data_IF_685129784120
#
_entry.id   IF_685129784120
#
_cell.length_a   1.000
_cell.length_b   1.000
_cell.length_c   1.000
_cell.angle_alpha   90.00
_cell.angle_beta   90.00
_cell.angle_gamma   90.00
#
_symmetry.space_group_name_H-M   'P 1'
#
loop_
_entity.id
_entity.type
_entity.pdbx_description
1 polymer ?
#
# COMPACT_ATOMS: atom_id res chain seq x y z
N UNK A 1 -13.21 -40.81 -28.11
CA UNK A 1 -12.10 -40.29 -28.40
C UNK A 1 -11.18 -39.96 -27.27
N UNK A 2 -9.96 -40.11 -26.88
CA UNK A 2 -9.41 -39.69 -26.08
C UNK A 2 -9.21 -38.16 -26.44
N UNK A 3 -9.33 -37.31 -25.57
CA UNK A 3 -9.17 -36.07 -26.51
C UNK A 3 -7.64 -35.20 -26.32
N UNK A 4 -7.03 -35.14 -27.14
CA UNK A 4 -5.56 -34.72 -26.83
C UNK A 4 -4.99 -33.38 -25.74
N UNK A 5 -4.65 -33.98 -24.71
CA UNK A 5 -3.93 -33.05 -24.22
C UNK A 5 -2.76 -32.33 -23.93
N UNK A 6 -2.63 -31.22 -24.00
CA UNK A 6 -0.68 -30.58 -23.93
C UNK A 6 -0.88 -30.66 -22.35
N UNK A 7 0.62 -31.63 -22.57
CA UNK A 7 1.29 -32.24 -21.61
C UNK A 7 1.85 -31.46 -20.48
N UNK A 8 1.78 -30.72 -19.46
CA UNK A 8 2.79 -29.56 -18.51
C UNK A 8 3.93 -30.41 -17.93
N UNK A 9 4.59 -29.52 -17.87
CA UNK A 9 6.27 -29.64 -17.24
C UNK A 9 5.77 -29.80 -15.69
N UNK A 10 6.90 -30.91 -14.78
CA UNK A 10 6.61 -30.49 -13.78
C UNK A 10 7.49 -30.07 -13.69
N UNK A 11 7.77 -28.97 -12.80
CA UNK A 11 8.79 -27.57 -12.51
C UNK A 11 8.14 -27.23 -10.82
N UNK A 12 9.20 -27.46 -10.11
CA UNK A 12 9.26 -27.05 -8.94
C UNK A 12 8.99 -25.91 -8.44
N UNK A 13 7.74 -25.31 -8.01
CA UNK A 13 7.80 -23.53 -7.63
C UNK A 13 7.94 -23.68 -6.01
N UNK A 14 9.03 -22.73 -5.97
CA UNK A 14 9.52 -22.55 -4.54
C UNK A 14 8.82 -22.16 -3.37
N UNK A 15 8.41 -22.70 -2.55
CA UNK A 15 7.86 -22.69 -1.33
C UNK A 15 7.81 -21.40 -0.58
N UNK A 16 7.47 -20.54 -0.09
CA UNK A 16 6.95 -20.35 0.54
C UNK A 16 7.69 -19.85 2.26
N UNK A 17 8.73 -18.96 2.23
CA UNK A 17 9.78 -19.42 3.37
C UNK A 17 9.13 -18.49 4.14
N UNK A 18 9.16 -18.96 6.07
CA UNK A 18 8.59 -18.26 7.10
C UNK A 18 9.75 -17.02 7.01
N UNK A 19 9.63 -15.41 6.76
CA UNK A 19 10.29 -14.22 7.34
C UNK A 19 10.34 -14.04 8.55
N UNK A 20 11.31 -14.32 9.48
CA UNK A 20 11.83 -14.00 11.16
C UNK A 20 12.51 -12.67 11.16
N UNK A 21 12.18 -12.24 10.31
CA UNK A 21 13.21 -10.87 10.41
C UNK A 21 12.04 -9.58 10.70
N UNK A 22 12.41 -8.75 11.70
CA UNK A 22 11.51 -7.70 11.58
C UNK A 22 12.39 -6.62 12.32
N UNK A 23 12.57 -5.46 11.51
CA UNK A 23 13.34 -4.47 12.31
C UNK A 23 12.76 -3.23 13.10
N UNK A 24 13.21 -3.31 14.12
CA UNK A 24 12.71 -2.60 15.15
C UNK A 24 13.39 -0.62 14.11
N UNK A 25 12.14 0.10 14.78
CA UNK A 25 12.61 1.10 14.44
C UNK A 25 13.84 1.93 14.37
N UNK A 26 14.66 1.48 15.34
CA UNK A 26 16.34 2.02 15.19
C UNK A 26 16.93 1.53 14.15
N UNK A 27 16.92 0.07 13.93
CA UNK A 27 17.51 -0.51 12.67
C UNK A 27 17.00 -0.01 11.79
N UNK A 28 15.72 0.94 11.29
CA UNK A 28 15.25 1.37 10.05
C UNK A 28 16.22 2.45 9.48
N UNK A 29 16.16 3.32 11.39
CA UNK A 29 17.32 4.26 11.40
C UNK A 29 18.08 4.24 11.09
N UNK A 30 18.54 3.51 11.29
CA UNK A 30 20.49 3.42 11.18
C UNK A 30 20.40 2.93 9.72
N UNK A 31 19.37 1.78 8.93
CA UNK A 31 19.90 1.32 8.09
C UNK A 31 19.99 2.16 6.68
N UNK A 32 18.87 3.33 6.86
CA UNK A 32 18.50 4.34 6.02
C UNK A 32 20.01 5.41 6.25
N UNK A 33 20.32 5.73 7.67
CA UNK A 33 21.02 6.45 7.60
C UNK A 33 22.37 5.90 6.58
N UNK A 34 22.75 4.78 7.00
CA UNK A 34 24.06 4.46 6.31
C UNK A 34 24.17 4.05 4.72
N UNK A 35 22.96 3.98 4.44
CA UNK A 35 22.67 4.14 2.62
C UNK A 35 22.77 6.24 2.22
N UNK A 36 21.84 6.53 2.96
CA UNK A 36 21.18 7.41 2.27
C UNK A 36 21.89 9.06 3.06
N UNK A 37 22.65 8.96 4.21
CA UNK A 37 23.40 9.71 4.96
C UNK A 37 24.93 9.65 5.42
N UNK A 38 25.35 8.94 4.26
CA UNK A 38 26.52 8.13 4.96
C UNK A 38 27.82 9.49 5.01
N UNK A 39 28.54 9.23 6.78
CA UNK A 39 29.62 9.86 7.20
C UNK A 39 28.77 11.29 7.64
N UNK A 40 27.86 11.76 7.48
CA UNK A 40 27.00 12.48 8.40
C UNK A 40 26.29 12.02 9.85
N UNK A 41 25.98 12.78 10.33
CA UNK A 41 25.03 13.08 11.83
C UNK A 41 23.86 12.23 11.65
N UNK A 42 23.51 10.96 12.36
CA UNK A 42 22.09 10.35 12.23
C UNK A 42 21.14 11.15 12.28
N UNK A 43 20.06 11.10 11.91
CA UNK A 43 18.48 11.68 11.75
C UNK A 43 17.62 10.65 12.29
N UNK A 44 16.91 10.85 13.17
CA UNK A 44 15.87 10.62 13.60
C UNK A 44 14.63 11.31 12.64
N UNK A 45 14.23 10.98 11.55
CA UNK A 45 12.82 11.59 11.00
C UNK A 45 11.63 11.27 12.08
N UNK A 46 11.53 10.27 12.71
CA UNK A 46 10.33 9.95 13.85
C UNK A 46 10.15 11.01 15.04
N UNK A 47 11.09 11.18 15.14
CA UNK A 47 11.12 11.70 16.67
C UNK A 47 10.16 13.20 15.94
N UNK A 48 9.36 13.66 17.03
CA UNK A 48 9.16 14.80 17.00
C UNK A 48 9.80 16.31 17.00
N UNK A 49 9.36 17.08 17.36
CA UNK A 49 10.01 18.73 17.90
C UNK A 49 10.13 18.25 19.03
N UNK A 50 11.37 18.75 19.99
CA UNK A 50 11.40 18.74 21.57
C UNK A 50 10.32 19.75 21.96
N UNK A 51 9.81 20.84 21.83
CA UNK A 51 9.52 22.05 21.60
C UNK A 51 7.60 21.60 21.24
N UNK A 52 7.22 20.08 20.76
CA UNK A 52 6.13 20.08 20.44
C UNK A 52 4.98 20.17 21.63
N UNK A 53 3.78 21.06 21.24
CA UNK A 53 3.15 20.88 22.09
C UNK A 53 1.69 20.65 21.86
N UNK A 54 0.89 19.74 22.24
CA UNK A 54 -0.66 19.85 21.48
C UNK A 54 -1.41 20.63 22.83
N UNK A 55 -2.84 21.34 21.89
CA UNK A 55 -4.05 22.42 22.43
C UNK A 55 -4.41 21.99 23.60
N UNK A 56 -4.81 20.41 23.62
CA UNK A 56 -5.35 19.45 24.66
C UNK A 56 -4.76 18.44 24.82
N UNK A 57 -3.63 18.26 25.71
CA UNK A 57 -2.84 16.86 26.16
C UNK A 57 -3.94 16.03 27.55
N UNK A 58 -3.54 14.72 27.01
CA UNK A 58 -4.29 14.33 28.10
C UNK A 58 -3.83 12.82 28.58
N UNK A 59 -3.11 12.75 29.38
CA UNK A 59 -1.68 12.28 29.62
C UNK A 59 -2.36 11.03 31.14
N UNK A 60 -1.82 9.81 31.52
CA UNK A 60 -2.39 8.57 31.67
C UNK A 60 -3.81 9.16 32.61
N UNK A 61 -4.61 9.51 31.88
CA UNK A 61 -5.92 9.59 31.86
C UNK A 61 -6.29 10.58 32.57
N UNK A 62 -5.96 11.64 32.60
CA UNK A 62 -6.14 13.06 33.62
C UNK A 62 -6.05 14.31 31.97
N UNK A 63 -6.43 15.20 31.85
CA UNK A 63 -6.58 16.42 31.39
C UNK A 63 -5.12 17.37 32.19
N UNK A 64 -4.05 17.34 31.43
CA UNK A 64 -2.66 17.80 31.73
C UNK A 64 -2.92 19.42 31.34
N UNK A 65 -3.42 20.36 31.54
CA UNK A 65 -3.37 21.93 31.77
C UNK A 65 -1.32 22.19 31.43
N UNK A 66 -1.00 21.36 32.38
CA UNK A 66 0.48 22.14 32.04
C UNK A 66 1.29 21.51 30.86
N UNK A 67 1.31 20.73 30.45
CA UNK A 67 1.84 20.16 29.02
C UNK A 67 0.83 20.67 28.18
N UNK A 68 -0.40 21.29 28.35
CA UNK A 68 -1.28 21.77 27.17
C UNK A 68 -0.84 23.55 26.68
N UNK A 69 -1.58 23.28 25.68
CA UNK A 69 -1.21 24.64 25.25
C UNK A 69 -2.56 25.45 24.82
N UNK A 70 -2.84 26.02 26.15
CA UNK A 70 -4.93 26.47 26.02
C UNK A 70 -4.38 27.82 25.09
N UNK A 71 -3.52 28.38 24.43
CA UNK A 71 -3.29 29.59 23.85
C UNK A 71 -4.21 29.66 22.40
N UNK A 72 -4.04 28.23 21.50
CA UNK A 72 -4.54 27.94 20.63
C UNK A 72 -6.23 27.30 20.77
N UNK A 73 -6.97 27.30 21.92
CA UNK A 73 -7.88 26.94 21.83
C UNK A 73 -9.25 27.85 22.00
N UNK A 74 -9.90 27.84 20.70
CA UNK A 74 -10.98 28.81 20.45
C UNK A 74 -12.42 28.42 21.40
N UNK A 75 -12.48 27.20 21.47
CA UNK A 75 -13.71 26.91 21.98
C UNK A 75 -13.42 25.17 22.25
N UNK A 76 -14.87 24.65 23.35
CA UNK A 76 -14.93 23.20 23.46
C UNK A 76 -14.92 22.98 24.87
N UNK A 77 -15.25 21.63 25.15
CA UNK A 77 -14.99 21.68 26.58
C UNK A 77 -14.19 20.26 26.89
N UNK A 78 -12.88 20.74 27.70
CA UNK A 78 -12.20 19.43 28.28
C UNK A 78 -11.88 19.04 29.16
N UNK A 79 -12.09 17.54 29.44
CA UNK A 79 -12.37 16.80 30.54
C UNK A 79 -11.11 15.69 30.26
N UNK A 80 -10.91 14.86 32.10
CA UNK A 80 -9.91 13.48 31.54
C UNK A 80 -10.62 12.77 30.90
N UNK A 81 -11.56 12.44 29.93
CA UNK A 81 -11.68 11.61 29.28
C UNK A 81 -12.86 11.70 27.94
N UNK A 82 -12.89 12.97 27.91
CA UNK A 82 -13.91 13.68 27.08
C UNK A 82 -13.77 14.87 26.67
N UNK A 83 -13.89 15.11 25.33
CA UNK A 83 -13.40 16.62 24.40
C UNK A 83 -14.83 16.77 23.74
N UNK A 84 -15.36 17.85 23.44
CA UNK A 84 -16.55 18.13 22.96
C UNK A 84 -16.61 19.62 22.73
N UNK A 85 -17.01 19.64 21.15
CA UNK A 85 -16.96 21.10 20.49
C UNK A 85 -15.83 21.51 20.62
N UNK A 86 -14.32 20.87 20.29
CA UNK A 86 -13.06 21.62 20.27
C UNK A 86 -12.97 22.42 18.95
N UNK A 87 -12.30 23.39 19.17
CA UNK A 87 -12.09 24.61 18.12
C UNK A 87 -10.33 25.13 18.23
N UNK A 88 -9.50 24.41 17.57
CA UNK A 88 -8.05 24.87 17.88
C UNK A 88 -7.37 25.34 16.46
N UNK A 89 -6.64 26.15 16.47
CA UNK A 89 -6.10 26.72 15.37
C UNK A 89 -4.58 27.22 15.96
N UNK A 90 -4.10 26.72 14.94
CA UNK A 90 -2.36 27.33 15.00
C UNK A 90 -1.85 27.35 13.76
N UNK A 91 -0.50 27.78 13.87
CA UNK A 91 0.63 28.17 12.88
C UNK A 91 1.60 27.51 13.14
N UNK A 92 2.51 27.54 14.39
CA UNK A 92 3.54 27.08 14.51
C UNK A 92 3.60 25.86 14.06
N UNK A 93 4.91 25.64 13.70
CA UNK A 93 5.08 24.15 13.14
C UNK A 93 4.89 22.93 14.16
N UNK A 94 5.23 23.27 15.76
CA UNK A 94 5.35 22.62 16.90
C UNK A 94 3.68 22.24 17.53
N UNK A 95 2.79 23.40 17.40
CA UNK A 95 1.59 23.46 17.85
C UNK A 95 0.72 22.22 17.46
N UNK A 96 0.44 21.02 18.30
CA UNK A 96 -0.99 20.37 17.66
C UNK A 96 -1.85 20.55 18.00
N UNK A 97 -3.13 20.10 17.97
CA UNK A 97 -4.57 20.13 18.20
C UNK A 97 -4.83 19.15 19.85
N UNK A 98 -4.56 17.35 19.50
CA UNK A 98 -5.14 16.41 20.65
C UNK A 98 -3.96 15.59 20.72
N UNK A 99 -3.48 15.88 21.83
CA UNK A 99 -2.41 14.22 22.44
C UNK A 99 -3.19 13.23 23.53
N UNK A 100 -3.16 12.21 23.22
CA UNK A 100 -3.65 11.44 24.45
C UNK A 100 -2.20 9.97 24.27
N UNK A 101 -1.57 10.45 25.79
CA UNK A 101 -0.42 9.64 26.26
C UNK A 101 -0.68 8.92 27.07
N UNK A 102 -0.06 7.20 27.17
CA UNK A 102 -0.07 6.83 28.13
C UNK A 102 -1.29 5.54 28.52
N UNK A 103 -1.04 4.44 28.85
CA UNK A 103 -1.85 3.22 29.28
C UNK A 103 -3.26 3.52 30.00
N UNK A 104 -2.95 4.42 30.59
CA UNK A 104 -4.47 4.93 31.08
C UNK A 104 -5.47 6.02 30.80
N UNK A 105 -4.81 5.99 28.96
CA UNK A 105 -5.37 7.10 28.96
C UNK A 105 -6.73 6.52 27.98
N UNK A 106 -7.62 7.03 27.67
CA UNK A 106 -8.73 6.71 27.33
C UNK A 106 -9.60 7.60 26.81
N UNK A 107 -9.96 8.59 25.80
CA UNK A 107 -10.27 9.76 25.34
C UNK A 107 -11.56 9.46 24.09
N UNK A 108 -12.92 10.14 24.27
CA UNK A 108 -13.22 10.39 23.28
C UNK A 108 -13.34 12.18 22.98
N UNK A 109 -13.48 12.33 21.74
CA UNK A 109 -13.14 13.48 20.88
C UNK A 109 -14.60 13.40 20.06
N UNK A 110 -15.76 13.99 20.65
CA UNK A 110 -17.19 14.14 20.03
C UNK A 110 -17.09 16.07 19.42
N UNK A 111 -17.18 15.99 18.60
CA UNK A 111 -17.23 17.13 17.64
C UNK A 111 -15.81 17.71 17.63
N UNK A 112 -14.85 18.00 16.77
CA UNK A 112 -13.49 19.35 16.38
C UNK A 112 -13.51 19.59 15.49
N UNK A 113 -13.33 21.12 15.32
CA UNK A 113 -12.68 21.71 14.08
C UNK A 113 -11.23 22.18 14.10
N UNK A 114 -10.31 21.32 13.43
CA UNK A 114 -9.24 21.80 13.78
C UNK A 114 -8.11 21.81 12.41
N UNK A 115 -7.47 23.07 12.97
CA UNK A 115 -6.80 24.10 11.29
C UNK A 115 -5.66 24.15 11.53
N UNK A 116 -4.46 23.74 11.68
CA UNK A 116 -2.99 23.61 12.02
C UNK A 116 -2.26 24.28 10.61
N UNK A 117 -1.35 24.46 10.46
CA UNK A 117 -0.52 25.43 9.68
C UNK A 117 1.01 25.21 10.26
N UNK A 118 2.12 25.53 9.68
CA UNK A 118 3.75 25.47 9.99
C UNK A 118 3.80 24.03 9.48
N UNK A 119 5.78 23.61 9.06
CA UNK A 119 6.19 22.95 8.88
C UNK A 119 6.45 22.48 10.50
N UNK A 120 6.24 21.21 10.29
CA UNK A 120 6.19 19.86 11.53
C UNK A 120 7.68 19.64 11.14
N UNK A 121 7.95 18.73 12.28
CA UNK A 121 8.85 17.22 12.58
C UNK A 121 8.37 16.47 12.97
N UNK A 122 9.07 15.44 12.68
CA UNK A 122 8.76 13.63 12.64
C UNK A 122 7.22 12.97 12.75
N UNK A 123 7.12 12.35 12.87
CA UNK A 123 5.82 10.90 12.50
C UNK A 123 5.20 11.33 14.07
N UNK A 124 4.00 12.14 14.16
CA UNK A 124 2.56 11.73 14.89
C UNK A 124 2.98 13.05 16.15
N UNK A 125 2.92 12.32 17.42
CA UNK A 125 3.09 13.05 18.18
C UNK A 125 2.26 14.47 18.78
N UNK A 126 3.06 15.38 19.83
CA UNK A 126 2.07 16.86 20.19
C UNK A 126 1.49 17.49 19.41
N UNK A 127 2.69 18.22 18.19
CA UNK A 127 2.50 18.81 17.14
C UNK A 127 1.03 18.43 15.72
N UNK A 128 0.68 16.95 16.03
CA UNK A 128 -0.28 16.26 14.96
C UNK A 128 -1.88 17.28 15.87
N UNK A 129 -2.56 16.80 14.16
CA UNK A 129 -3.95 17.27 14.44
C UNK A 129 -5.03 16.13 15.85
N UNK A 130 -4.27 15.51 15.81
CA UNK A 130 -4.85 14.14 16.71
C UNK A 130 -3.57 12.97 16.85
N UNK A 131 -3.33 12.80 17.84
CA UNK A 131 -2.47 11.52 18.33
C UNK A 131 -2.65 10.85 19.36
N UNK A 132 -2.23 9.52 19.48
CA UNK A 132 -2.77 8.55 20.43
C UNK A 132 -0.99 8.12 20.83
N UNK A 133 -0.67 8.18 21.52
CA UNK A 133 0.53 7.43 21.90
C UNK A 133 0.97 6.29 23.69
N UNK A 134 1.89 6.03 23.28
CA UNK A 134 2.19 5.09 24.97
C UNK A 134 0.87 4.64 25.30
N UNK A 135 0.19 3.33 24.49
CA UNK A 135 -0.14 2.74 24.47
C UNK A 135 -2.16 3.12 25.08
N UNK A 136 -2.05 4.60 24.65
CA UNK A 136 -3.35 5.35 24.98
C UNK A 136 -4.36 4.62 23.79
N UNK A 137 -5.64 5.27 24.14
CA UNK A 137 -7.03 4.69 23.14
C UNK A 137 -7.38 6.16 22.87
N UNK A 138 -7.41 6.58 21.76
CA UNK A 138 -8.12 8.24 21.48
C UNK A 138 -9.48 7.91 20.28
N UNK A 139 -10.41 7.49 20.73
CA UNK A 139 -11.70 7.99 19.66
C UNK A 139 -12.14 9.63 19.32
N UNK A 140 -11.84 9.26 17.47
CA UNK A 140 -12.21 10.97 17.58
C UNK A 140 -14.15 10.89 16.51
N UNK A 141 -14.46 11.67 16.52
CA UNK A 141 -16.11 11.59 16.04
C UNK A 141 -16.43 13.03 15.74
N UNK A 142 -17.11 13.12 14.42
CA UNK A 142 -17.42 14.13 13.63
C UNK A 142 -16.70 15.24 13.70
N UNK A 143 -15.51 15.16 13.47
CA UNK A 143 -14.53 15.71 13.27
C UNK A 143 -13.72 17.06 11.53
N UNK A 144 -13.51 17.79 11.84
CA UNK A 144 -12.78 17.76 10.65
C UNK A 144 -11.39 18.67 11.19
N UNK A 145 -10.19 17.72 10.64
CA UNK A 145 -8.87 17.92 10.67
C UNK A 145 -7.97 18.36 9.57
N UNK A 146 -7.87 19.88 9.48
CA UNK A 146 -7.07 20.47 8.35
C UNK A 146 -5.48 20.43 8.98
N UNK A 147 -5.15 20.24 8.23
CA UNK A 147 -3.49 20.22 8.22
C UNK A 147 -2.54 20.83 6.94
N UNK A 148 -1.50 22.32 7.47
CA UNK A 148 -0.79 22.64 5.98
C UNK A 148 0.83 22.71 6.43
N UNK A 149 1.40 22.20 5.76
CA UNK A 149 2.78 22.04 6.05
C UNK A 149 3.54 20.97 5.90
N UNK A 150 5.00 20.89 5.92
CA UNK A 150 6.01 19.38 5.96
C UNK A 150 5.41 18.98 7.14
N UNK A 151 5.24 17.41 6.60
CA UNK A 151 5.51 16.55 7.96
C UNK A 151 4.22 16.60 9.00
N UNK A 152 3.08 17.08 8.27
CA UNK A 152 2.22 17.71 9.36
C UNK A 152 1.05 16.89 9.43
N UNK A 153 0.51 15.91 10.06
CA UNK A 153 -0.13 14.95 10.33
C UNK A 153 -1.78 15.13 10.68
N UNK A 154 -1.93 14.99 10.23
CA UNK A 154 -3.80 15.20 10.68
C UNK A 154 -4.17 14.29 12.09
N UNK A 155 -3.75 12.72 11.86
CA UNK A 155 -3.80 11.83 12.78
C UNK A 155 -2.46 10.96 12.90
N UNK A 156 -2.21 10.70 13.92
CA UNK A 156 -1.25 9.44 14.10
C UNK A 156 -1.66 8.70 15.44
N UNK A 157 -1.18 7.13 15.12
CA UNK A 157 -1.32 5.96 16.27
C UNK A 157 0.29 5.21 16.31
N UNK A 158 0.80 5.42 17.57
CA UNK A 158 2.23 5.51 17.62
C UNK A 158 2.13 4.36 18.99
N UNK A 159 3.12 3.34 18.81
CA UNK A 159 3.55 2.77 20.14
C UNK A 159 2.71 2.13 21.21
N UNK A 160 1.99 1.21 20.82
CA UNK A 160 1.04 0.12 21.48
C UNK A 160 -0.41 0.46 21.06
N UNK A 161 -0.85 2.16 20.79
CA UNK A 161 -1.94 2.74 20.75
C UNK A 161 -3.34 2.27 19.99
N UNK A 162 -3.99 2.66 20.32
CA UNK A 162 -5.35 2.71 19.54
C UNK A 162 -6.03 3.74 18.98
N UNK A 163 -6.17 4.39 17.61
CA UNK A 163 -7.16 5.37 17.16
C UNK A 163 -8.12 5.45 16.51
N UNK A 164 -9.51 4.97 16.63
CA UNK A 164 -10.69 5.53 16.09
C UNK A 164 -11.32 6.94 15.58
N UNK A 165 -11.66 6.67 14.50
CA UNK A 165 -12.12 7.64 13.68
C UNK A 165 -13.57 7.51 13.09
N UNK A 166 -14.45 8.52 13.53
CA UNK A 166 -15.77 7.94 13.05
C UNK A 166 -16.81 9.19 12.32
N UNK A 167 -17.23 9.14 11.12
CA UNK A 167 -17.74 10.48 10.57
C UNK A 167 -17.21 11.61 10.76
N UNK A 168 -16.11 11.43 9.88
CA UNK A 168 -15.29 12.72 10.26
C UNK A 168 -14.29 13.41 8.60
N UNK A 169 -13.71 13.85 8.58
CA UNK A 169 -12.94 14.58 7.28
C UNK A 169 -11.35 14.74 7.95
N UNK A 170 -10.50 14.37 7.55
CA UNK A 170 -9.30 14.93 7.78
C UNK A 170 -8.47 14.70 6.45
N UNK A 171 -7.62 16.00 6.83
CA UNK A 171 -6.88 16.56 5.12
C UNK A 171 -5.48 16.90 5.41
N UNK A 172 -4.29 16.59 5.12
CA UNK A 172 -2.74 17.15 5.14
C UNK A 172 -2.51 17.54 3.40
N UNK A 173 -2.81 18.78 3.57
CA UNK A 173 -1.91 19.39 2.30
C UNK A 173 -0.08 19.12 1.88
N UNK A 174 0.46 19.06 3.16
CA UNK A 174 1.94 19.27 2.62
C UNK A 174 2.58 21.32 2.53
N UNK A 175 3.74 21.65 2.07
CA UNK A 175 3.85 22.42 1.34
C UNK A 175 3.96 22.32 -0.12
N UNK A 176 4.08 23.39 -1.08
CA UNK A 176 4.32 23.29 -2.17
C UNK A 176 5.83 22.83 -2.89
N UNK A 177 6.28 22.23 -3.70
CA UNK A 177 7.38 22.51 -4.39
C UNK A 177 7.60 21.86 -5.77
N UNK A 178 8.59 21.93 -6.82
CA UNK A 178 7.85 22.17 -7.87
C UNK A 178 9.30 22.92 -8.67
N UNK A 179 8.70 23.46 -10.12
CA UNK A 179 9.65 23.86 -11.33
C UNK A 179 10.35 25.17 -10.76
N UNK A 180 10.02 26.05 -10.08
CA UNK A 180 10.52 27.36 -9.51
C UNK A 180 10.38 27.21 -7.99
N UNK A 181 9.85 25.90 -7.37
CA UNK A 181 10.21 25.96 -5.57
C UNK A 181 10.86 24.56 -5.66
N UNK A 182 12.04 25.14 -4.71
CA UNK A 182 13.41 24.11 -4.17
C UNK A 182 12.30 23.19 -3.70
N UNK A 183 12.55 21.91 -3.98
CA UNK A 183 12.62 20.20 -3.46
C UNK A 183 13.04 20.50 -1.74
N UNK A 184 12.09 19.83 -0.72
CA UNK A 184 12.92 19.72 0.60
C UNK A 184 13.83 18.50 0.43
N UNK A 185 15.43 19.05 0.67
CA UNK A 185 16.43 17.86 0.71
C UNK A 185 16.63 17.38 1.83
N UNK A 186 16.26 17.07 3.42
CA UNK A 186 16.36 16.61 4.38
C UNK A 186 15.88 14.84 4.21
N UNK A 187 16.58 14.30 4.80
CA UNK A 187 16.42 12.82 4.72
C UNK A 187 14.97 12.29 5.28
N UNK A 188 14.38 11.86 4.18
CA UNK A 188 12.87 11.03 4.26
C UNK A 188 11.65 12.96 4.38
N UNK A 189 11.94 13.98 3.82
CA UNK A 189 11.19 15.01 3.75
C UNK A 189 10.39 14.51 2.54
N UNK A 190 10.76 13.76 1.73
CA UNK A 190 9.92 13.66 0.10
C UNK A 190 10.01 12.13 -0.20
N UNK A 191 9.21 11.48 -0.32
CA UNK A 191 9.21 10.04 -0.90
C UNK A 191 10.07 9.56 -1.82
N UNK A 192 10.60 8.55 -1.55
CA UNK A 192 11.99 8.35 -2.46
C UNK A 192 11.50 7.88 -3.97
N UNK A 193 12.32 7.97 -5.04
CA UNK A 193 11.62 8.46 -6.24
C UNK A 193 11.45 7.07 -6.90
N UNK A 194 11.91 5.76 -6.48
CA UNK A 194 11.68 4.74 -7.10
C UNK A 194 9.87 4.30 -6.61
N UNK A 195 9.32 5.03 -5.76
CA UNK A 195 7.77 5.00 -5.29
C UNK A 195 7.16 6.01 -6.62
N UNK A 196 7.36 6.46 -7.26
CA UNK A 196 6.81 6.97 -9.02
C UNK A 196 5.81 8.46 -8.08
N UNK A 197 5.98 8.91 -7.06
CA UNK A 197 5.19 10.05 -6.79
C UNK A 197 5.90 10.77 -6.01
N UNK A 198 4.90 12.04 -5.28
CA UNK A 198 6.01 12.76 -4.73
C UNK A 198 5.16 13.80 -3.37
N UNK A 199 5.15 15.01 -2.93
CA UNK A 199 4.91 15.19 -1.57
C UNK A 199 5.60 14.88 -0.04
N UNK A 200 5.27 15.59 0.70
CA UNK A 200 5.88 16.13 1.83
C UNK A 200 5.11 15.76 2.86
N UNK A 201 3.91 15.25 3.22
CA UNK A 201 3.37 15.22 4.34
C UNK A 201 2.37 13.80 4.18
N UNK A 202 2.09 13.08 5.13
CA UNK A 202 1.02 12.52 5.08
C UNK A 202 -0.05 12.52 6.05
N UNK A 203 -1.50 12.00 5.44
CA UNK A 203 -2.78 11.99 6.48
C UNK A 203 -2.57 11.96 7.36
N UNK A 204 -2.25 10.70 7.81
CA UNK A 204 -2.37 9.39 8.44
C UNK A 204 -1.41 8.38 9.00
N UNK A 205 -0.83 8.21 9.99
CA UNK A 205 0.12 7.26 10.30
C UNK A 205 -0.27 6.29 11.18
N UNK A 206 0.35 5.04 11.27
CA UNK A 206 -0.20 3.71 12.48
C UNK A 206 1.02 3.08 12.14
N UNK A 207 1.98 3.21 13.82
CA UNK A 207 2.99 2.70 13.48
C UNK A 207 3.47 2.14 15.11
N UNK A 208 4.59 1.19 14.99
CA UNK A 208 5.01 0.74 16.78
C UNK A 208 3.66 0.17 17.57
N UNK A 209 3.69 -1.41 16.44
CA UNK A 209 2.64 -2.03 17.62
C UNK A 209 1.36 -1.21 17.74
N UNK A 210 0.74 -0.03 16.87
CA UNK A 210 -0.53 0.72 17.11
C UNK A 210 -1.84 -0.05 16.32
N UNK A 211 -2.71 0.58 16.38
CA UNK A 211 -3.61 -0.02 15.09
C UNK A 211 -4.87 1.26 15.12
N UNK A 212 -5.07 1.53 13.97
CA UNK A 212 -6.19 2.54 13.61
C UNK A 212 -7.49 2.11 13.01
N UNK A 213 -8.27 2.49 12.99
CA UNK A 213 -9.80 2.44 12.37
C UNK A 213 -10.23 3.72 11.87
N UNK A 214 -10.79 3.47 10.75
CA UNK A 214 -11.22 4.31 10.52
C UNK A 214 -12.72 4.05 9.70
N UNK A 215 -14.33 4.73 10.00
CA UNK A 215 -15.70 4.50 9.42
C UNK A 215 -15.95 5.49 9.09
N UNK A 216 -16.41 5.53 7.68
CA UNK A 216 -18.05 6.39 7.10
C UNK A 216 -16.84 7.97 7.02
N UNK A 217 -15.81 8.06 6.80
CA UNK A 217 -15.02 9.09 6.71
C UNK A 217 -14.03 9.24 5.55
N UNK A 218 -13.80 10.89 5.55
CA UNK A 218 -13.29 11.17 4.50
C UNK A 218 -11.64 11.72 4.66
N UNK A 219 -10.82 10.71 4.22
CA UNK A 219 -9.19 11.04 4.07
C UNK A 219 -8.33 11.52 2.65
N UNK A 220 -8.25 12.83 3.27
CA UNK A 220 -7.57 13.44 2.02
C UNK A 220 -6.02 13.92 2.08
N UNK A 221 -5.19 13.46 1.63
CA UNK A 221 -4.03 13.75 1.20
C UNK A 221 -4.11 14.54 -0.31
N UNK A 222 -2.65 15.85 -0.15
CA UNK A 222 -2.32 16.28 -1.25
C UNK A 222 -1.09 15.34 -2.13
N UNK A 223 -0.29 14.75 -1.22
CA UNK A 223 0.96 14.27 -1.84
C UNK A 223 1.16 12.65 -0.55
N UNK A 224 1.97 12.41 -1.52
CA UNK A 224 2.98 11.27 -0.46
C UNK A 224 1.47 10.43 -0.25
N UNK A 225 0.96 10.28 0.58
CA UNK A 225 0.05 9.45 1.41
C UNK A 225 -1.27 9.70 2.08
N UNK A 226 -2.58 9.43 1.79
CA UNK A 226 -3.58 9.40 2.57
C UNK A 226 -3.53 8.46 3.94
N UNK A 227 -3.29 6.92 3.95
CA UNK A 227 -3.00 6.21 4.72
C UNK A 227 -1.93 5.20 4.94
N UNK A 228 -0.80 5.69 5.75
CA UNK A 228 0.35 4.95 5.95
C UNK A 228 0.30 4.25 7.23
N UNK A 229 1.12 3.67 7.04
CA UNK A 229 1.85 2.22 8.32
C UNK A 229 2.87 2.48 8.13
N UNK A 230 4.00 2.08 9.20
CA UNK A 230 5.45 1.88 8.87
C UNK A 230 5.78 1.46 10.67
N UNK A 231 6.76 1.14 10.39
CA UNK A 231 7.96 0.46 11.63
C UNK A 231 6.96 -0.06 12.42
N UNK A 232 6.39 -1.54 11.89
CA UNK A 232 5.70 -2.28 12.78
C UNK A 232 5.79 -2.70 14.15
N UNK A 233 7.32 -2.95 14.26
CA UNK A 233 8.08 -3.26 15.66
C UNK A 233 6.99 -4.39 16.39
N UNK A 234 6.33 -5.51 15.10
CA UNK A 234 5.78 -6.66 15.73
C UNK A 234 4.03 -6.66 14.91
N UNK A 235 3.50 -6.04 14.89
CA UNK A 235 2.45 -6.08 14.48
C UNK A 235 1.44 -4.71 14.31
N UNK A 236 1.37 -3.54 13.16
CA UNK A 236 0.68 -2.84 12.75
C UNK A 236 -0.44 -3.14 11.79
N UNK A 237 -1.36 -2.68 11.99
CA UNK A 237 -2.81 -2.90 11.86
C UNK A 237 -3.71 -1.36 11.34
N UNK A 238 -4.56 -1.49 10.41
CA UNK A 238 -4.96 -0.50 9.53
C UNK A 238 -6.12 -1.18 9.23
N UNK A 239 -7.10 -0.55 9.37
CA UNK A 239 -8.82 -1.06 9.05
C UNK A 239 -9.65 0.38 8.50
N UNK A 240 -10.49 0.67 7.35
CA UNK A 240 -10.91 1.84 6.94
C UNK A 240 -12.24 0.49 6.47
N UNK A 241 -13.19 1.26 6.32
CA UNK A 241 -14.87 0.60 6.86
C UNK A 241 -15.55 2.12 5.57
N UNK A 242 -16.23 2.15 4.57
CA UNK A 242 -17.14 2.87 4.26
C UNK A 242 -16.48 4.16 4.10
N UNK A 243 -15.12 4.10 3.39
CA UNK A 243 -14.27 5.61 3.59
C UNK A 243 -13.97 6.08 2.20
N UNK A 244 -14.67 7.39 2.04
CA UNK A 244 -13.26 8.29 0.46
C UNK A 244 -12.40 8.66 0.95
N UNK A 245 -11.07 7.70 0.35
CA UNK A 245 -9.80 7.97 0.30
C UNK A 245 -9.49 8.85 -0.95
N UNK A 246 -8.82 9.78 -1.02
CA UNK A 246 -8.57 10.82 -1.81
C UNK A 246 -7.30 11.35 -1.82
N UNK A 247 -6.51 11.07 -2.89
CA UNK A 247 -5.28 11.95 -3.26
C UNK A 247 -5.08 12.74 -4.45
N UNK A 248 -4.95 13.98 -4.36
CA UNK A 248 -5.47 15.30 -4.97
C UNK A 248 -4.16 15.57 -5.85
N UNK A 249 -3.01 15.51 -5.69
CA UNK A 249 -2.03 15.74 -6.76
C UNK A 249 -1.29 14.26 -6.15
N UNK A 250 0.38 14.12 -6.82
CA UNK A 250 1.15 12.83 -6.86
C UNK A 250 1.66 11.89 -5.09
N UNK A 251 0.61 11.23 -4.97
CA UNK A 251 0.73 10.27 -3.58
C UNK A 251 -0.36 9.08 -3.90
N UNK A 252 0.05 8.21 -2.68
CA UNK A 252 -1.05 7.11 -2.70
C UNK A 252 -1.97 7.00 -1.28
N UNK A 253 -2.83 5.96 -1.59
CA UNK A 253 -3.91 6.25 -0.68
C UNK A 253 -3.46 4.60 0.73
N UNK A 254 -3.15 3.86 0.14
CA UNK A 254 -2.61 3.38 1.48
C UNK A 254 -0.71 2.78 1.47
N UNK A 255 -0.61 2.37 2.52
CA UNK A 255 0.91 1.98 2.36
C UNK A 255 1.01 0.65 3.55
N UNK A 256 1.52 -0.15 3.21
CA UNK A 256 2.03 -0.84 4.06
C UNK A 256 3.18 -1.85 4.36
N UNK A 257 4.02 -1.07 5.75
CA UNK A 257 5.57 -1.39 5.65
C UNK A 257 5.89 -3.28 5.83
N UNK A 258 6.69 -3.68 6.46
CA UNK A 258 7.08 -5.02 6.58
C UNK A 258 6.46 -4.88 8.15
N UNK A 259 5.67 -6.39 8.49
CA UNK A 259 4.64 -6.37 9.52
C UNK A 259 3.45 -5.41 9.77
N UNK A 260 2.95 -4.65 8.62
CA UNK A 260 1.67 -4.28 8.58
C UNK A 260 0.83 -4.89 7.87
N UNK A 261 -0.63 -4.42 8.10
CA UNK A 261 -1.42 -5.33 7.73
C UNK A 261 -2.61 -4.31 7.51
N UNK A 262 -3.15 -3.98 6.35
CA UNK A 262 -3.85 -2.59 5.94
C UNK A 262 -5.59 -3.43 5.09
N UNK A 263 -6.66 -3.57 5.80
CA UNK A 263 -8.06 -3.68 5.52
C UNK A 263 -8.65 -2.47 4.78
N UNK A 264 -9.51 -3.07 3.75
CA UNK A 264 -10.24 -1.68 3.11
C UNK A 264 -11.82 -2.81 2.85
N UNK A 265 -12.54 -1.90 3.49
CA UNK A 265 -14.28 -3.05 3.09
C UNK A 265 -15.35 -1.58 2.33
N UNK A 266 -15.84 -1.68 1.24
CA UNK A 266 -16.56 -1.01 0.49
C UNK A 266 -16.21 0.65 0.85
N UNK A 267 -14.90 0.83 0.39
CA UNK A 267 -13.98 1.99 0.20
C UNK A 267 -14.11 2.77 -0.98
N UNK A 268 -13.95 3.82 -1.10
CA UNK A 268 -13.91 4.33 -2.56
C UNK A 268 -12.31 5.23 -2.36
N UNK A 269 -11.12 5.04 -3.45
CA UNK A 269 -10.42 5.58 -3.83
C UNK A 269 -10.22 6.31 -4.90
N UNK A 270 -9.95 7.52 -4.90
CA UNK A 270 -10.04 8.57 -6.30
C UNK A 270 -8.61 9.13 -5.96
N UNK A 271 -7.41 8.44 -6.33
CA UNK A 271 -5.67 8.37 -6.43
C UNK A 271 -5.48 9.60 -7.88
N UNK A 272 -4.44 10.40 -7.89
CA UNK A 272 -3.79 10.79 -8.97
C UNK A 272 -3.06 10.30 -9.08
N UNK A 273 -2.38 8.95 -8.47
CA UNK A 273 -1.53 8.28 -8.73
C UNK A 273 -1.57 6.55 -8.18
N UNK A 274 -1.86 6.22 -6.98
CA UNK A 274 -1.76 4.89 -7.06
C UNK A 274 -3.11 4.59 -5.20
N UNK A 275 -3.76 3.36 -5.50
CA UNK A 275 -4.42 2.96 -4.54
C UNK A 275 -3.39 2.64 -3.04
N UNK A 276 -2.23 1.59 -3.69
CA UNK A 276 -1.99 0.87 -2.78
C UNK A 276 0.04 0.93 -3.48
N UNK A 277 0.33 0.68 -1.69
CA UNK A 277 2.03 0.48 -1.63
C UNK A 277 2.31 -0.97 -0.53
N UNK A 278 2.85 -2.19 -1.31
CA UNK A 278 3.08 -3.23 -0.12
C UNK A 278 4.51 -3.39 -0.37
N UNK A 279 5.09 -3.17 1.07
CA UNK A 279 6.54 -3.71 0.98
C UNK A 279 6.94 -4.65 2.01
N UNK A 280 8.37 -5.48 1.62
CA UNK A 280 8.58 -6.25 2.27
C UNK A 280 7.43 -7.30 2.64
N UNK A 281 7.80 -7.64 3.97
CA UNK A 281 6.53 -9.26 4.46
C UNK A 281 5.10 -7.91 4.70
N UNK A 282 4.38 -8.30 4.59
CA UNK A 282 3.40 -7.08 4.90
C UNK A 282 1.94 -7.44 3.74
N UNK A 283 0.69 -6.97 4.08
CA UNK A 283 -0.81 -7.67 3.52
C UNK A 283 -1.18 -5.92 3.54
N UNK A 284 -2.48 -5.90 2.32
CA UNK A 284 -3.97 -5.57 2.23
C UNK A 284 -4.40 -6.48 1.61
N UNK A 285 -5.45 -6.38 2.54
CA UNK A 285 -7.18 -7.05 1.50
C UNK A 285 -7.65 -5.61 1.34
N UNK A 286 -8.57 -5.72 0.14
CA UNK A 286 -9.68 -4.64 -0.52
C UNK A 286 -10.64 -5.75 -0.78
N UNK A 287 -11.86 -5.30 0.05
CA UNK A 287 -13.69 -6.21 0.02
C UNK A 287 -14.36 -5.10 -0.65
N UNK A 288 -14.47 -5.47 -1.65
CA UNK A 288 -16.03 -4.69 -2.53
C UNK A 288 -15.49 -3.34 -2.94
N UNK A 289 -14.22 -2.52 -2.75
CA UNK A 289 -13.93 -1.27 -3.29
C UNK A 289 -13.90 -1.08 -4.34
N UNK A 290 -14.46 0.40 -4.43
CA UNK A 290 -13.65 1.25 -5.68
C UNK A 290 -12.79 1.87 -5.99
N UNK A 291 -12.06 1.52 -7.06
CA UNK A 291 -10.56 2.57 -6.94
C UNK A 291 -10.07 3.38 -8.65
N UNK A 292 -10.20 4.47 -8.72
CA UNK A 292 -10.16 5.21 -9.95
C UNK A 292 -8.39 5.59 -9.85
N UNK A 293 -7.35 5.24 -10.63
CA UNK A 293 -6.09 5.55 -10.16
C UNK A 293 -5.09 6.06 -11.50
N UNK A 294 -4.83 7.18 -11.03
CA UNK A 294 -3.97 7.66 -12.70
C UNK A 294 -2.36 7.36 -12.87
N UNK A 295 -1.67 6.44 -11.74
CA UNK A 295 -1.24 5.03 -12.33
C UNK A 295 -1.74 3.76 -12.33
N UNK A 296 -1.32 3.00 -10.90
CA UNK A 296 -1.51 2.13 -10.51
C UNK A 296 -2.61 1.65 -9.16
N UNK A 297 -3.02 0.53 -9.47
CA UNK A 297 -4.04 0.15 -8.65
C UNK A 297 -3.00 -0.35 -7.56
N UNK A 298 -2.13 -0.85 -7.59
CA UNK A 298 -1.24 -1.37 -6.51
C UNK A 298 0.49 -1.15 -6.99
N UNK A 299 1.40 -1.32 -6.30
CA UNK A 299 3.21 -1.05 -6.31
C UNK A 299 3.80 -1.86 -5.42
N UNK A 300 4.19 -2.60 -5.55
CA UNK A 300 4.75 -3.45 -4.77
C UNK A 300 6.64 -3.78 -4.81
N UNK A 301 7.23 -3.37 -3.64
CA UNK A 301 8.51 -3.38 -3.75
C UNK A 301 9.14 -3.96 -2.72
N UNK A 302 10.34 -4.24 -2.35
CA UNK A 302 11.44 -4.87 -0.64
C UNK A 302 12.54 -3.71 -1.22
N UNK A 303 12.89 -2.85 0.15
CA UNK A 303 13.84 -2.45 0.16
C UNK A 303 14.35 -2.78 1.29
N UNK A 304 15.58 -3.10 1.85
CA UNK A 304 16.64 -3.33 3.05
C UNK A 304 15.94 -4.37 3.82
N UNK A 305 15.20 -5.31 2.89
CA UNK A 305 14.74 -6.05 3.71
C UNK A 305 15.17 -7.77 3.06
N UNK A 306 14.71 -8.48 3.40
CA UNK A 306 15.54 -10.24 3.21
C UNK A 306 14.12 -11.01 1.68
N UNK A 307 15.34 -11.68 1.50
CA UNK A 307 14.99 -12.39 -0.03
C UNK A 307 13.50 -13.83 0.81
N UNK A 308 13.32 -13.90 1.73
CA UNK A 308 11.94 -14.79 1.70
C UNK A 308 10.73 -13.64 2.10
N UNK A 309 10.42 -12.37 2.28
CA UNK A 309 9.58 -11.84 2.58
C UNK A 309 8.63 -11.50 1.09
N UNK A 310 7.48 -11.53 1.53
CA UNK A 310 6.59 -11.51 0.82
C UNK A 310 5.26 -10.28 1.17
N UNK A 311 4.85 -9.84 0.00
CA UNK A 311 4.09 -8.95 0.06
C UNK A 311 2.60 -9.85 -0.35
N UNK A 312 1.63 -9.92 0.47
CA UNK A 312 0.34 -10.32 -0.01
C UNK A 312 -1.23 -9.55 0.14
N UNK A 313 -1.35 -9.80 -1.46
CA UNK A 313 -2.48 -8.43 -1.71
C UNK A 313 -3.75 -9.22 -1.95
N UNK A 314 -4.77 -9.26 -1.51
CA UNK A 314 -5.82 -10.36 -1.31
C UNK A 314 -7.08 -8.70 -1.69
N UNK A 315 -7.43 -9.38 -3.17
CA UNK A 315 -8.90 -8.23 -3.55
C UNK A 315 -10.14 -9.34 -4.02
N UNK A 316 -11.52 -8.69 -3.57
CA UNK A 316 -12.55 -9.59 -3.90
C UNK A 316 -13.30 -8.53 -3.48
N UNK A 317 -13.77 -8.33 -5.01
CA UNK A 317 -15.37 -7.46 -5.46
C UNK A 317 -14.44 -6.28 -5.95
N UNK A 318 -15.39 -5.48 -5.93
CA UNK A 318 -15.50 -3.92 -6.42
C UNK A 318 -14.91 -3.69 -7.80
N UNK A 319 -15.11 -2.59 -8.13
CA UNK A 319 -14.53 -1.99 -9.58
C UNK A 319 -12.74 -1.15 -9.17
N UNK A 320 -11.63 -2.03 -10.49
CA UNK A 320 -10.81 -1.00 -10.32
C UNK A 320 -10.52 -0.61 -11.70
N UNK A 321 -10.04 1.00 -11.80
CA UNK A 321 -9.83 1.87 -13.03
C UNK A 321 -7.76 2.05 -12.63
N UNK A 322 -7.17 1.89 -13.76
CA UNK A 322 -5.89 2.59 -13.87
C UNK A 322 -5.58 3.13 -14.81
N UNK A 323 -4.92 4.48 -15.15
CA UNK A 323 -4.42 4.88 -16.17
C UNK A 323 -3.25 4.48 -16.50
N UNK A 324 -2.02 3.30 -15.79
CA UNK A 324 -1.78 2.24 -16.27
C UNK A 324 -1.30 1.41 -15.70
N UNK A 325 -0.26 0.41 -15.58
CA UNK A 325 -0.64 -1.16 -15.11
C UNK A 325 -1.77 -0.99 -14.29
N UNK A 326 -2.30 -2.28 -13.56
CA UNK A 326 -2.77 -2.80 -13.04
C UNK A 326 -2.29 -2.76 -11.72
N UNK A 327 -1.32 -3.75 -11.28
CA UNK A 327 -0.17 -4.06 -10.43
C UNK A 327 0.96 -4.42 -10.91
N UNK A 328 2.12 -3.09 -10.64
CA UNK A 328 3.68 -3.33 -11.01
C UNK A 328 4.19 -3.63 -9.50
N UNK A 329 5.19 -4.47 -9.87
CA UNK A 329 5.98 -5.57 -9.28
C UNK A 329 7.29 -5.04 -9.44
N UNK A 330 8.12 -4.11 -8.52
CA UNK A 330 9.65 -4.39 -8.67
C UNK A 330 10.37 -4.87 -7.85
N UNK A 331 11.24 -6.33 -8.19
CA UNK A 331 11.67 -7.01 -7.47
C UNK A 331 11.41 -7.34 -6.68
N UNK A 332 9.94 -7.96 -6.21
CA UNK A 332 9.21 -8.64 -4.61
C UNK A 332 9.01 -9.94 -4.83
N UNK A 333 9.04 -10.57 -4.07
CA UNK A 333 8.31 -11.77 -3.90
C UNK A 333 6.56 -11.48 -3.43
N UNK A 334 5.64 -11.82 -4.47
CA UNK A 334 3.95 -11.87 -4.26
C UNK A 334 3.30 -12.58 -4.28
N UNK A 335 1.93 -12.32 -3.32
CA UNK A 335 1.20 -13.08 -3.63
C UNK A 335 0.24 -12.31 -3.74
N UNK A 336 -0.64 -12.16 -5.12
CA UNK A 336 -1.54 -11.36 -5.77
C UNK A 336 -3.12 -12.65 -6.02
N UNK A 337 -4.02 -12.30 -5.25
CA UNK A 337 -5.62 -13.03 -5.15
C UNK A 337 -5.95 -11.97 -5.66
N UNK A 338 -6.96 -12.53 -6.75
CA UNK A 338 -7.72 -11.34 -7.33
C UNK A 338 -8.65 -12.33 -7.03
N UNK A 339 -10.52 -12.28 -7.12
CA UNK A 339 -11.51 -12.90 -6.82
C UNK A 339 -12.27 -11.93 -6.95
N UNK A 340 -13.02 -12.49 -7.98
CA UNK A 340 -14.78 -11.54 -8.80
C UNK A 340 -14.55 -10.44 -8.96
N UNK A 341 -13.42 -9.42 -9.00
CA UNK A 341 -13.19 -8.26 -9.36
C UNK A 341 -13.25 -7.61 -10.84
N UNK A 342 -14.29 -6.65 -10.98
CA UNK A 342 -13.71 -5.71 -12.40
C UNK A 342 -12.58 -4.75 -12.05
N UNK A 343 -11.26 -5.30 -12.53
CA UNK A 343 -10.33 -4.74 -12.75
C UNK A 343 -9.91 -4.28 -14.21
N UNK A 344 -9.00 -3.03 -14.81
CA UNK A 344 -8.93 -2.88 -15.97
C UNK A 344 -8.02 -1.60 -15.75
N UNK A 345 -7.29 -1.57 -16.87
CA UNK A 345 -6.04 -0.86 -17.47
C UNK A 345 -6.04 0.31 -18.75
N UNK A 346 -6.12 1.69 -18.50
CA UNK A 346 -5.67 1.97 -19.80
C UNK A 346 -4.92 1.72 -20.92
N UNK A 347 -3.84 0.92 -20.32
CA UNK A 347 -2.42 0.55 -21.11
C UNK A 347 -2.66 -0.83 -21.53
N UNK A 348 -3.88 -1.63 -21.25
CA UNK A 348 -3.97 -2.94 -21.07
C UNK A 348 -3.10 -4.07 -20.68
N UNK A 349 -2.83 -3.82 -19.21
CA UNK A 349 -1.55 -4.35 -18.67
C UNK A 349 -2.40 -4.52 -17.34
N UNK A 350 -2.23 -6.16 -16.96
CA UNK A 350 -2.57 -6.31 -15.50
C UNK A 350 -1.02 -6.63 -14.22
N UNK A 351 -0.71 -7.11 -14.84
CA UNK A 351 0.53 -7.15 -13.84
C UNK A 351 1.69 -7.29 -14.80
N UNK A 352 2.59 -6.09 -14.33
CA UNK A 352 3.90 -6.21 -14.73
C UNK A 352 4.82 -6.32 -13.96
N UNK A 353 6.11 -6.60 -14.16
CA UNK A 353 6.98 -6.93 -12.97
C UNK A 353 8.48 -6.70 -13.77
N UNK A 354 8.91 -5.82 -12.50
CA UNK A 354 10.42 -5.61 -13.52
C UNK A 354 11.16 -5.34 -12.34
N UNK A 355 12.60 -5.70 -12.82
CA UNK A 355 13.62 -5.45 -12.20
C UNK A 355 14.05 -4.29 -11.29
N UNK A 356 13.98 -3.99 -9.76
CA UNK A 356 14.01 -2.90 -8.79
C UNK A 356 14.86 -2.02 -9.06
N UNK A 357 15.03 -1.36 -9.42
CA UNK A 357 15.52 -0.07 -9.62
C UNK A 357 15.92 0.99 -8.75
N UNK A 358 15.48 0.15 -7.04
CA UNK A 358 16.11 1.32 -5.59
C UNK A 358 17.31 0.87 -5.42
N UNK A 359 18.06 1.39 -4.96
CA UNK A 359 19.35 1.27 -4.72
C UNK A 359 19.28 0.76 -3.39
N UNK A 360 18.31 0.46 -2.54
CA UNK A 360 18.09 -0.45 -1.08
C UNK A 360 17.34 -1.37 -1.25
N UNK A 361 17.40 -2.34 -3.14
CA UNK A 361 16.32 -3.21 -3.44
C UNK A 361 17.17 -4.12 -2.81
N UNK A 362 16.55 -5.28 -2.24
CA UNK A 362 16.35 -6.35 -1.77
C UNK A 362 16.98 -7.54 -2.87
N UNK A 363 18.47 -7.77 -2.65
CA UNK A 363 18.93 -9.09 -3.79
C UNK A 363 18.93 -10.81 -3.21
N UNK A 364 18.58 -11.24 -4.30
CA UNK A 364 18.48 -12.72 -3.79
C UNK A 364 19.60 -13.67 -4.09
N UNK A 365 19.67 -15.00 -3.38
CA UNK A 365 20.67 -15.46 -3.93
C UNK A 365 20.54 -16.94 -4.02
N UNK A 366 19.15 -17.23 -4.80
CA UNK A 366 18.47 -18.83 -4.85
C UNK A 366 17.33 -18.11 -5.24
N UNK A 367 16.72 -19.21 -5.77
CA UNK A 367 15.57 -19.45 -6.52
C UNK A 367 14.19 -19.01 -4.50
N UNK A 368 13.52 -18.09 -4.85
CA UNK A 368 12.76 -17.31 -4.14
C UNK A 368 11.38 -17.91 -4.71
N UNK A 369 10.30 -17.40 -3.58
CA UNK A 369 8.92 -17.44 -3.24
C UNK A 369 8.17 -16.67 -5.32
N UNK A 370 8.93 -15.40 -5.54
CA UNK A 370 8.58 -15.19 -6.02
C UNK A 370 7.80 -14.46 -6.46
N UNK A 371 6.64 -14.31 -8.16
CA UNK A 371 5.85 -13.45 -7.98
C UNK A 371 4.44 -14.62 -8.39
N UNK A 372 2.99 -14.34 -7.76
CA UNK A 372 2.47 -15.27 -7.78
C UNK A 372 0.99 -14.61 -7.55
N UNK A 373 0.46 -15.23 -9.12
CA UNK A 373 -0.86 -13.97 -9.15
C UNK A 373 -2.03 -14.95 -9.67
N UNK A 374 -3.29 -15.56 -8.42
CA UNK A 374 -4.29 -15.73 -8.58
C UNK A 374 -5.27 -14.97 -8.93
N UNK A 375 -5.97 -15.69 -9.92
CA UNK A 375 -7.31 -15.06 -10.54
C UNK A 375 -8.43 -15.97 -10.67
N UNK A 376 -9.54 -15.93 -10.01
CA UNK A 376 -10.81 -16.60 -9.08
C UNK A 376 -12.15 -16.04 -9.83
N UNK A 377 -12.92 -16.74 -10.42
CA UNK A 377 -14.10 -16.33 -10.93
C UNK A 377 -14.61 -15.00 -11.60
N UNK A 378 -12.89 -15.30 -12.67
CA UNK A 378 -13.15 -13.62 -13.08
C UNK A 378 -13.22 -13.71 -14.27
N UNK A 379 -13.90 -12.55 -15.43
CA UNK A 379 -13.96 -12.04 -16.74
C UNK A 379 -12.99 -11.28 -17.06
N UNK A 380 -11.49 -11.16 -17.47
CA UNK A 380 -10.67 -10.09 -17.14
C UNK A 380 -10.24 -10.08 -18.55
N UNK A 381 -9.66 -8.49 -18.73
CA UNK A 381 -8.73 -8.52 -19.83
C UNK A 381 -7.37 -7.89 -19.50
N UNK A 382 -6.61 -8.19 -19.75
CA UNK A 382 -4.77 -7.30 -19.96
C UNK A 382 -3.79 -8.27 -19.85
N UNK A 383 -2.66 -7.76 -20.31
CA UNK A 383 -1.51 -8.45 -20.35
C UNK A 383 -0.90 -9.02 -19.20
N UNK A 384 -0.10 -9.93 -18.62
CA UNK A 384 0.83 -10.74 -17.84
C UNK A 384 2.10 -10.45 -18.43
N UNK A 385 3.29 -9.48 -18.23
CA UNK A 385 4.01 -9.40 -18.24
C UNK A 385 5.56 -8.93 -17.30
N UNK A 386 6.28 -10.21 -17.63
CA UNK A 386 7.17 -10.72 -16.35
C UNK A 386 8.59 -10.29 -17.18
N UNK A 387 9.20 -9.45 -16.81
CA UNK A 387 10.62 -8.67 -16.97
C UNK A 387 11.13 -8.91 -15.84
N UNK A 388 11.03 -9.04 -14.97
CA UNK A 388 11.87 -9.61 -13.74
C UNK A 388 12.97 -10.48 -13.75
N UNK A 389 14.46 -10.82 -14.14
CA UNK A 389 15.55 -11.52 -14.50
C UNK A 389 15.54 -12.24 -13.45
N UNK A 390 15.00 -11.82 -11.63
CA UNK A 390 15.99 -12.24 -10.84
C UNK A 390 14.50 -13.30 -9.84
N UNK A 391 13.82 -13.24 -10.58
CA UNK A 391 12.67 -14.27 -9.97
C UNK A 391 11.75 -15.01 -10.84
N UNK A 392 10.93 -15.79 -10.67
CA UNK A 392 9.78 -16.36 -11.73
C UNK A 392 8.63 -15.40 -11.50
N UNK A 393 7.35 -15.51 -12.37
CA UNK A 393 5.85 -15.10 -12.06
C UNK A 393 5.17 -16.82 -12.71
N UNK A 394 4.50 -17.07 -11.39
CA UNK A 394 3.59 -18.04 -11.62
C UNK A 394 2.28 -17.45 -11.55
N UNK A 395 1.02 -18.23 -12.56
CA UNK A 395 0.18 -17.65 -12.98
C UNK A 395 -0.83 -19.15 -12.77
N UNK A 396 -1.94 -18.38 -11.97
CA UNK A 396 -2.81 -19.85 -11.33
C UNK A 396 -4.11 -19.29 -12.01
N UNK A 397 -5.30 -19.44 -13.02
CA UNK A 397 -6.63 -19.51 -13.29
C UNK A 397 -7.44 -20.48 -12.84
N UNK A 398 -8.34 -20.01 -11.98
CA UNK A 398 -9.43 -20.95 -11.44
C UNK A 398 -10.55 -19.90 -11.65
N UNK A 399 -11.17 -20.86 -13.25
CA UNK A 399 -12.60 -20.95 -13.09
C UNK A 399 -12.72 -19.29 -13.74
N UNK A 400 -11.74 -18.60 -14.36
CA UNK A 400 -11.11 -17.63 -15.04
C UNK A 400 -11.35 -17.67 -16.79
N UNK A 401 -11.84 -16.42 -16.91
CA UNK A 401 -11.46 -16.33 -18.57
C UNK A 401 -10.14 -14.97 -18.82
N UNK A 402 -9.32 -15.43 -19.25
CA UNK A 402 -8.16 -14.03 -19.64
C UNK A 402 -8.32 -14.30 -21.25
N UNK A 403 -8.33 -12.45 -21.36
CA UNK A 403 -8.04 -12.04 -22.84
C UNK A 403 -6.71 -10.89 -22.43
N UNK A 404 -5.71 -12.08 -23.28
CA UNK A 404 -4.38 -10.72 -22.97
C UNK A 404 -2.90 -11.69 -23.25
N UNK A 405 -1.96 -11.00 -23.92
CA UNK A 405 -0.42 -11.90 -23.92
C UNK A 405 -0.61 -12.23 -22.56
N UNK A 406 0.71 -13.29 -22.31
CA UNK A 406 1.34 -13.97 -21.45
C UNK A 406 2.70 -13.74 -21.67
N UNK A 407 3.47 -12.76 -20.81
CA UNK A 407 5.04 -13.10 -21.41
C UNK A 407 6.16 -13.94 -19.81
N UNK A 408 6.58 -14.39 -20.17
CA UNK A 408 8.05 -15.27 -19.16
C UNK A 408 6.94 -16.21 -18.18
N UNK A 409 5.83 -16.34 -18.26
CA UNK A 409 5.18 -17.02 -16.89
C UNK A 409 5.03 -18.08 -16.85
N UNK A 410 4.97 -18.85 -15.73
CA UNK A 410 4.55 -20.26 -15.78
C UNK A 410 3.01 -20.18 -15.73
N UNK A 411 2.69 -21.16 -16.10
CA UNK A 411 0.95 -21.03 -16.03
C UNK A 411 -0.04 -22.19 -16.03
N UNK A 412 -0.60 -22.39 -14.95
CA UNK A 412 -1.09 -23.33 -15.01
C UNK A 412 -3.29 -23.17 -14.78
N UNK A 413 -4.05 -23.87 -15.32
CA UNK A 413 -5.45 -23.81 -15.59
C UNK A 413 -5.83 -25.15 -14.95
N UNK A 414 -7.11 -24.26 -14.20
CA UNK A 414 -8.36 -25.38 -13.75
C UNK A 414 -9.52 -26.10 -15.05
N UNK A 415 -10.04 -26.48 -15.00
CA UNK A 415 -11.23 -26.94 -16.05
C UNK A 415 -12.09 -25.83 -16.46
N UNK A 416 -12.56 -24.91 -15.33
CA UNK A 416 -13.21 -23.94 -15.46
C UNK A 416 -12.43 -23.02 -16.37
N UNK A 417 -11.28 -22.71 -16.30
CA UNK A 417 -10.60 -21.78 -16.99
C UNK A 417 -10.39 -21.30 -18.64
N UNK A 418 -10.46 -20.57 -19.61
CA UNK A 418 -9.79 -20.10 -20.74
C UNK A 418 -8.89 -19.33 -20.46
N UNK A 419 -8.31 -18.71 -21.49
CA UNK A 419 -6.95 -17.90 -22.15
C UNK A 419 -7.44 -17.71 -23.66
N UNK A 420 -8.01 -16.71 -23.96
CA UNK A 420 -7.32 -16.09 -25.36
C UNK A 420 -6.11 -14.95 -25.53
N UNK A 421 -4.87 -15.61 -26.16
CA UNK A 421 -3.81 -14.60 -26.62
C UNK A 421 -4.01 -13.41 -27.45
N UNK A 422 -4.31 -12.28 -27.36
CA UNK A 422 -4.16 -11.19 -27.96
C UNK A 422 -2.76 -10.69 -28.81
N UNK A 423 -1.55 -10.87 -28.41
CA UNK A 423 -0.51 -11.04 -29.27
C UNK A 423 0.40 -11.99 -29.32
N UNK A 424 1.62 -12.50 -29.80
CA UNK A 424 2.57 -13.39 -29.33
C UNK A 424 2.66 -13.74 -28.00
N UNK A 425 3.03 -14.85 -27.65
CA UNK A 425 3.12 -15.19 -26.18
C UNK A 425 3.78 -16.17 -25.99
N UNK A 426 4.75 -16.30 -24.55
CA UNK A 426 6.27 -17.11 -24.20
C UNK A 426 5.57 -17.78 -22.68
N UNK A 427 5.19 -19.19 -22.56
CA UNK A 427 4.82 -19.50 -21.52
C UNK A 427 5.47 -20.62 -21.18
N UNK A 428 5.47 -21.32 -19.56
CA UNK A 428 5.64 -22.71 -19.02
C UNK A 428 4.13 -23.29 -19.16
N UNK A 429 3.57 -24.19 -19.48
CA UNK A 429 2.42 -25.09 -18.75
C UNK A 429 3.02 -25.72 -18.19
N UNK A 430 2.38 -25.35 -16.69
CA UNK A 430 2.77 -26.60 -15.62
C UNK A 430 1.72 -27.25 -14.84
N UNK A 431 0.57 -27.45 -15.74
CA UNK A 431 -0.69 -28.33 -15.57
C UNK A 431 -1.16 -28.92 -17.23
N UNK A 432 -1.88 -30.21 -16.99
CA UNK A 432 -2.20 -30.64 -18.41
C UNK A 432 -3.09 -29.52 -18.61
N UNK A 433 -3.26 -28.91 -20.22
CA UNK A 433 -3.70 -27.95 -20.61
C UNK A 433 -4.62 -28.78 -21.85
N UNK A 434 -6.08 -28.46 -22.03
CA UNK A 434 -6.88 -29.34 -23.24
C UNK A 434 -6.99 -27.76 -24.41
N UNK A 435 -6.35 -28.07 -25.80
CA UNK A 435 -6.33 -27.23 -26.94
C UNK A 435 -7.79 -26.41 -26.29
N UNK A 436 -8.65 -27.09 -26.61
CA UNK A 436 -9.97 -25.77 -26.35
C UNK A 436 -10.08 -24.61 -25.00
N UNK A 437 -9.77 -25.07 -24.47
CA UNK A 437 -9.55 -23.82 -23.13
C UNK A 437 -8.25 -22.64 -23.49
N UNK A 438 -7.60 -22.83 -25.00
CA UNK A 438 -6.78 -21.90 -25.35
C UNK A 438 -7.30 -21.30 -26.36
N UNK A 439 -7.09 -20.26 -27.18
CA UNK A 439 -7.46 -19.51 -28.77
C UNK A 439 -6.46 -18.28 -28.55
N UNK A 440 -6.69 -18.15 -29.86
CA UNK A 440 -5.87 -16.99 -30.54
C UNK A 440 -6.21 -16.91 -31.81
N UNK A 441 -6.10 -15.19 -32.22
CA UNK A 441 -6.13 -14.80 -33.58
C UNK A 441 -5.74 -15.25 -34.57
N UNK A 442 -5.93 -15.10 -35.75
CA UNK A 442 -5.12 -15.46 -36.88
C UNK A 442 -3.84 -14.44 -36.72
N UNK A 443 -2.73 -15.19 -37.35
CA UNK A 443 -1.53 -14.44 -37.39
C UNK A 443 -1.09 -14.34 -35.60
N UNK A 444 -1.42 -14.72 -34.43
CA UNK A 444 -0.91 -14.93 -33.23
C UNK A 444 -0.40 -16.58 -33.09
N UNK A 445 0.46 -16.42 -32.52
CA UNK A 445 1.60 -17.20 -32.01
C UNK A 445 1.64 -17.37 -30.25
N UNK A 446 1.29 -18.64 -29.79
CA UNK A 446 1.89 -18.95 -28.45
C UNK A 446 2.75 -20.01 -28.55
N UNK A 447 3.92 -19.59 -27.96
CA UNK A 447 5.10 -20.49 -27.55
C UNK A 447 4.73 -20.65 -26.52
N UNK A 448 5.15 -21.96 -25.81
CA UNK A 448 4.74 -22.92 -24.62
C UNK A 448 5.85 -24.08 -24.50
N UNK A 449 6.24 -24.12 -23.33
CA UNK A 449 7.20 -25.18 -22.36
C UNK A 449 6.34 -26.07 -22.25
N UNK A 450 6.33 -27.46 -22.36
CA UNK A 450 5.39 -28.01 -22.09
C UNK A 450 6.36 -29.90 -22.42
N UNK A 451 6.18 -30.60 -21.54
CA UNK A 451 6.31 -31.98 -21.45
C UNK A 451 6.86 -32.82 -23.06
N UNK A 452 5.75 -32.44 -24.00
CA UNK A 452 5.95 -33.06 -25.34
C UNK A 452 5.64 -32.08 -26.23
N UNK A 453 6.71 -32.32 -27.41
CA UNK A 453 6.37 -31.49 -28.76
C UNK A 453 5.30 -31.09 -29.14
N UNK A 454 4.42 -30.39 -29.73
CA UNK A 454 3.30 -30.23 -30.84
C UNK A 454 2.68 -28.95 -31.41
N UNK A 455 2.27 -28.94 -32.28
CA UNK A 455 1.49 -28.04 -32.84
C UNK A 455 0.38 -27.76 -33.23
N UNK A 456 -0.53 -27.03 -32.64
CA UNK A 456 -2.10 -27.43 -32.57
C UNK A 456 -2.47 -25.82 -33.37
N UNK A 457 -3.95 -25.65 -34.32
CA UNK A 457 -4.35 -24.99 -34.98
C UNK A 457 -5.31 -24.37 -34.02
N UNK A 458 -5.45 -22.85 -33.70
CA UNK A 458 -6.51 -22.30 -32.54
C UNK A 458 -7.59 -21.79 -33.42
N UNK A 459 -8.76 -22.30 -32.04
CA UNK A 459 -10.34 -22.45 -33.10
C UNK A 459 -10.30 -20.70 -33.63
N UNK A 460 -9.74 -19.41 -33.41
CA UNK A 460 -9.71 -18.41 -33.94
C UNK A 460 -8.73 -18.48 -35.12
N UNK A 461 -7.80 -19.08 -35.39
CA UNK A 461 -6.79 -19.24 -36.39
C UNK A 461 -5.83 -18.90 -35.97
N UNK A 462 -4.84 -18.65 -34.81
CA UNK A 462 -3.92 -18.53 -34.03
C UNK A 462 -3.02 -19.94 -34.26
N UNK A 463 -2.00 -20.30 -33.96
CA UNK A 463 -1.40 -21.42 -33.16
C UNK A 463 -0.29 -21.11 -31.80
N UNK A 464 -0.83 -22.48 -31.32
CA UNK A 464 0.09 -22.76 -30.08
C UNK A 464 1.22 -23.92 -30.47
N UNK A 465 2.28 -23.38 -30.37
CA UNK A 465 3.80 -24.57 -30.27
C UNK A 465 4.11 -24.67 -29.40
N UNK A 466 3.91 -25.84 -29.04
CA UNK A 466 4.46 -26.91 -27.44
C UNK A 466 6.38 -27.22 -27.74
N UNK A 467 6.70 -26.90 -27.20
CA UNK A 467 8.43 -27.60 -27.19
C UNK A 467 8.46 -27.88 -26.04
N UNK A 468 9.33 -28.92 -25.82
CA UNK A 468 9.79 -30.06 -24.73
C UNK A 468 11.19 -29.83 -24.15
#
# INVERSE_FOLDING_TARGET
>A
MELVKIKGVQKNKPAREECKNMLTMADIIEGVNAVLNPGKPKINWFAPADDAVAAVHIKDGKYDETTSNPSVVYGGKVSDNKVENLKVVAYEGTEGAIYAEGAGTDVTVDTAYISLAGDGQGIGGPASGASAKYNAKLTIKNAVIDTNGRTRYATAAEEGSVLKVYDSVICAHGIPYGDDIERPDALMSTPPPALEMDGNTRTHCTMSNSSSYFYNSKIICDGWAALSTESSEGYVYLEANDCDIVCTKSGYGAYSDPGCHDYFNDCNFDMSCMAAIVAGNSDMTFNDCTAECGSYFALTHCVNGWQEEVADITVTGGDIHTKKECVLVKSHNMMLDLCDVNISSDKGILVHTIVNDDPCATKVTKDVFGVNVVMTDMDVKGDLLHEDTTREMWVMLNSTQLTGAIQHANVAFDKGSKWVATADSDVVFVTDVEPAQIDAPAGVTITAKGAEAGEFALASGGKLVVTA
#
